data_IF_273450333475
#
_entry.id   IF_273450333475
#
_cell.length_a   1.000
_cell.length_b   1.000
_cell.length_c   1.000
_cell.angle_alpha   90.00
_cell.angle_beta   90.00
_cell.angle_gamma   90.00
#
_symmetry.space_group_name_H-M   'P 1'
#
loop_
_entity.id
_entity.type
_entity.pdbx_description
1 polymer ?
#
# COMPACT_ATOMS: atom_id res chain seq x y z
N UNK A 1 4.13 9.63 15.77
CA UNK A 1 4.91 9.28 14.88
C UNK A 1 6.59 9.67 14.80
N UNK A 2 7.01 8.71 15.12
CA UNK A 2 9.13 8.96 14.60
C UNK A 2 9.25 8.10 13.03
N UNK A 3 10.06 9.13 12.61
CA UNK A 3 10.10 8.97 10.79
C UNK A 3 11.87 8.71 11.14
N UNK A 4 12.11 7.84 10.49
CA UNK A 4 13.46 7.54 10.42
C UNK A 4 14.29 8.20 8.86
N UNK A 5 14.36 9.38 8.45
CA UNK A 5 14.81 9.84 7.20
C UNK A 5 15.82 9.09 6.73
N UNK A 6 16.55 8.34 5.90
CA UNK A 6 17.57 7.60 5.11
C UNK A 6 17.79 8.71 3.66
N UNK A 7 17.90 9.78 3.47
CA UNK A 7 18.64 10.58 2.45
C UNK A 7 19.81 11.07 2.28
N UNK A 8 20.37 11.33 0.95
CA UNK A 8 21.22 11.85 0.45
C UNK A 8 21.85 13.26 0.48
N UNK A 9 20.37 13.94 -0.14
CA UNK A 9 20.14 15.11 -0.81
C UNK A 9 20.25 16.29 0.20
N UNK A 10 20.61 17.47 1.24
CA UNK A 10 20.44 17.79 2.01
C UNK A 10 19.49 19.13 2.43
N UNK A 11 18.88 19.32 1.28
CA UNK A 11 17.78 20.65 0.61
C UNK A 11 16.82 19.80 1.23
N UNK A 12 16.85 18.29 0.83
CA UNK A 12 15.25 17.35 0.51
C UNK A 12 15.03 16.99 1.84
N UNK A 13 15.96 16.72 2.73
CA UNK A 13 16.38 16.23 4.20
C UNK A 13 15.43 17.57 4.90
N UNK A 14 16.15 18.73 4.82
CA UNK A 14 15.23 19.91 5.34
C UNK A 14 13.87 20.29 4.78
N UNK A 15 13.58 20.16 3.55
CA UNK A 15 12.11 20.18 3.43
C UNK A 15 11.18 19.04 4.11
N UNK A 16 11.38 17.61 4.27
CA UNK A 16 10.87 17.25 4.84
C UNK A 16 10.98 16.91 6.46
N UNK A 17 11.86 17.67 6.83
CA UNK A 17 12.01 17.66 8.36
C UNK A 17 11.00 18.87 8.56
N UNK A 18 11.01 19.77 7.83
CA UNK A 18 9.83 21.11 7.89
C UNK A 18 8.67 20.74 7.73
N UNK A 19 8.46 20.11 7.26
CA UNK A 19 7.08 19.38 6.62
C UNK A 19 6.26 18.58 8.11
N UNK A 20 7.32 17.58 8.23
CA UNK A 20 7.21 16.86 9.68
C UNK A 20 7.33 17.89 11.35
N UNK A 21 7.81 18.98 11.02
CA UNK A 21 7.70 19.76 12.22
C UNK A 21 6.41 20.62 11.99
N UNK A 22 5.90 20.63 10.85
CA UNK A 22 4.67 21.69 10.67
C UNK A 22 3.15 20.32 10.88
N UNK A 23 3.39 18.99 10.48
CA UNK A 23 2.51 18.04 11.21
C UNK A 23 2.36 17.80 12.33
N UNK A 24 1.41 17.60 13.48
CA UNK A 24 1.36 17.76 14.55
C UNK A 24 1.74 16.10 14.60
N UNK A 25 2.29 15.79 15.75
CA UNK A 25 2.62 14.30 15.95
C UNK A 25 3.54 13.66 15.35
N UNK A 26 4.53 14.17 14.40
CA UNK A 26 5.37 13.71 13.71
C UNK A 26 6.29 14.36 14.14
N UNK A 27 7.23 13.42 14.02
CA UNK A 27 9.07 13.65 13.96
C UNK A 27 9.78 13.11 12.98
N UNK A 28 10.59 13.83 12.42
CA UNK A 28 11.47 13.35 11.41
C UNK A 28 13.16 13.66 11.88
N UNK A 29 13.40 12.00 12.20
CA UNK A 29 14.75 11.42 12.92
C UNK A 29 15.99 10.98 11.21
N UNK A 30 17.03 12.60 10.96
CA UNK A 30 17.79 12.25 10.01
C UNK A 30 19.09 11.64 10.58
N UNK A 31 19.50 11.14 9.68
CA UNK A 31 20.95 10.28 9.85
C UNK A 31 21.97 10.92 11.05
N UNK A 32 22.14 12.19 10.54
CA UNK A 32 22.94 12.89 11.75
C UNK A 32 22.14 12.24 13.27
N UNK A 33 21.17 13.22 13.30
CA UNK A 33 20.10 13.32 14.32
C UNK A 33 19.94 12.14 15.66
N UNK A 34 19.31 10.83 14.79
CA UNK A 34 19.78 9.61 15.00
C UNK A 34 21.05 8.86 15.25
N UNK A 35 22.35 9.30 14.73
CA UNK A 35 23.62 8.52 14.68
C UNK A 35 23.23 7.29 13.81
N UNK A 36 22.08 7.41 12.86
CA UNK A 36 22.71 6.57 11.99
C UNK A 36 24.24 6.47 11.22
N UNK A 37 24.89 7.30 11.20
CA UNK A 37 26.45 7.71 10.15
C UNK A 37 27.15 6.69 11.30
N UNK A 38 27.25 6.67 12.38
CA UNK A 38 27.78 5.85 13.20
C UNK A 38 27.79 4.56 13.08
N UNK A 39 26.82 4.23 13.00
CA UNK A 39 26.68 2.44 12.74
C UNK A 39 27.80 1.89 12.10
N UNK A 40 27.61 2.87 10.69
CA UNK A 40 28.93 1.98 9.82
C UNK A 40 30.39 2.70 10.54
N UNK A 41 30.85 3.62 11.40
CA UNK A 41 32.13 4.04 11.31
C UNK A 41 32.70 2.73 12.71
N UNK A 42 31.56 1.70 13.36
CA UNK A 42 31.81 1.15 13.86
C UNK A 42 31.75 -0.91 13.83
N UNK A 43 31.98 -0.86 12.45
CA UNK A 43 31.91 -2.52 12.14
C UNK A 43 32.84 -3.19 12.36
N UNK A 44 33.02 -4.20 13.04
CA UNK A 44 34.26 -4.92 13.48
C UNK A 44 34.26 -6.60 13.03
N UNK A 45 35.49 -7.29 13.04
CA UNK A 45 35.69 -8.22 12.26
C UNK A 45 34.89 -9.16 12.86
N UNK A 46 34.10 -9.17 13.92
CA UNK A 46 32.91 -9.93 15.03
C UNK A 46 32.09 -11.04 14.05
N UNK A 47 31.91 -10.62 12.64
CA UNK A 47 30.53 -11.74 11.97
C UNK A 47 30.78 -11.06 10.82
N UNK A 48 29.75 -11.41 10.15
CA UNK A 48 28.97 -10.98 8.73
C UNK A 48 28.08 -9.65 8.89
N UNK A 49 28.67 -8.78 7.93
CA UNK A 49 28.27 -6.87 7.98
C UNK A 49 26.76 -6.84 8.03
N UNK A 50 25.86 -8.08 7.19
CA UNK A 50 24.34 -7.75 7.71
C UNK A 50 23.77 -8.40 9.18
N UNK A 51 24.32 -8.98 9.82
CA UNK A 51 23.82 -9.16 10.99
C UNK A 51 24.47 -8.11 12.21
N UNK A 52 25.81 -7.24 11.69
CA UNK A 52 26.17 -6.40 12.51
C UNK A 52 25.31 -4.98 12.48
N UNK A 53 24.49 -5.32 10.80
CA UNK A 53 23.81 -4.08 10.86
C UNK A 53 22.84 -4.28 11.21
N UNK A 54 22.37 -5.27 11.59
CA UNK A 54 20.78 -5.49 11.66
C UNK A 54 20.58 -5.23 13.36
N UNK A 55 22.14 -5.25 14.39
CA UNK A 55 22.01 -5.37 15.85
C UNK A 55 22.20 -3.79 15.91
N UNK A 56 22.86 -3.20 15.29
CA UNK A 56 22.90 -1.76 15.30
C UNK A 56 21.66 -0.97 15.10
N UNK A 57 21.33 -1.64 13.72
CA UNK A 57 19.70 -0.80 13.94
C UNK A 57 18.62 -0.83 15.00
N UNK A 58 18.91 -2.14 15.36
CA UNK A 58 17.54 -2.79 16.57
C UNK A 58 18.15 -2.36 17.41
N UNK A 59 19.51 -1.71 17.86
CA UNK A 59 19.80 -0.65 19.28
C UNK A 59 18.92 0.75 18.75
N UNK A 60 19.16 1.66 17.57
CA UNK A 60 19.10 2.83 17.27
C UNK A 60 17.25 2.70 17.12
N UNK A 61 16.59 1.76 16.44
CA UNK A 61 14.41 1.90 16.53
C UNK A 61 14.39 1.68 17.88
N UNK A 62 15.15 0.59 18.70
CA UNK A 62 14.56 0.76 20.48
C UNK A 62 15.25 1.99 21.13
N UNK A 63 16.65 2.46 20.64
CA UNK A 63 16.85 3.71 21.43
C UNK A 63 15.93 5.28 21.34
N UNK A 64 15.56 5.46 19.53
CA UNK A 64 15.12 6.00 18.91
C UNK A 64 13.58 5.90 19.17
N UNK A 65 13.24 4.74 19.12
CA UNK A 65 11.52 4.52 18.81
C UNK A 65 11.31 4.87 18.10
N UNK A 66 11.97 3.87 16.70
CA UNK A 66 11.26 4.31 14.98
C UNK A 66 10.18 4.00 14.93
N UNK A 67 9.22 4.41 14.39
CA UNK A 67 7.69 3.85 13.66
C UNK A 67 8.24 3.80 12.58
N UNK A 68 8.50 4.02 11.85
CA UNK A 68 8.65 4.05 10.45
C UNK A 68 10.37 4.87 9.34
N UNK A 69 10.34 4.26 8.78
CA UNK A 69 11.30 4.74 7.30
C UNK A 69 11.21 5.08 6.70
N UNK A 70 11.54 6.29 6.21
CA UNK A 70 11.43 7.00 4.80
C UNK A 70 12.83 6.88 4.16
N UNK A 71 12.68 6.23 2.82
CA UNK A 71 14.01 5.19 2.61
C UNK A 71 14.59 6.14 0.94
N UNK A 72 15.11 6.77 0.42
CA UNK A 72 15.36 7.38 -1.05
C UNK A 72 15.93 5.66 -1.59
N UNK A 73 15.47 5.73 -2.84
CA UNK A 73 16.28 4.73 -3.64
C UNK A 73 17.42 4.82 -4.24
N UNK A 74 17.60 6.16 -4.38
CA UNK A 74 18.92 6.78 -4.74
C UNK A 74 19.77 7.24 -3.97
N UNK A 75 21.02 6.50 -2.96
CA UNK A 75 21.89 6.81 -1.98
C UNK A 75 23.28 7.55 -2.66
N UNK A 76 23.28 7.14 -4.17
CA UNK A 76 24.86 7.69 -4.91
C UNK A 76 25.34 8.57 -4.53
N UNK A 77 25.07 9.34 -4.00
CA UNK A 77 25.64 10.99 -3.37
C UNK A 77 26.59 10.21 -2.35
N UNK A 78 25.99 9.62 -1.49
CA UNK A 78 26.67 8.95 -0.44
C UNK A 78 28.08 8.32 -0.83
N UNK A 79 29.03 8.78 -1.21
CA UNK A 79 30.35 7.47 -1.33
C UNK A 79 30.89 7.18 0.12
N UNK A 80 30.71 6.24 -0.53
CA UNK A 80 31.80 5.34 1.19
C UNK A 80 30.77 4.84 2.63
N UNK A 81 30.29 5.73 2.83
CA UNK A 81 29.23 6.05 3.87
C UNK A 81 28.23 4.67 4.61
N UNK A 82 27.39 4.75 3.57
CA UNK A 82 26.17 3.94 3.67
C UNK A 82 25.99 2.54 3.10
N UNK A 83 25.00 1.63 3.52
CA UNK A 83 25.16 0.02 3.26
C UNK A 83 23.68 0.79 1.76
N UNK A 84 24.32 -0.55 0.83
CA UNK A 84 23.11 -0.11 -0.53
C UNK A 84 21.60 -0.02 0.22
N UNK A 85 21.15 0.61 -0.44
CA UNK A 85 19.19 1.09 -0.04
C UNK A 85 18.90 -0.52 0.15
N UNK A 86 18.90 -1.74 -0.61
CA UNK A 86 19.06 -2.80 -0.28
C UNK A 86 19.12 -3.35 1.21
N UNK A 87 20.36 -3.12 1.59
CA UNK A 87 20.79 -3.75 2.79
C UNK A 87 19.80 -2.89 3.96
N UNK A 88 19.27 -1.66 4.10
CA UNK A 88 18.87 -1.17 4.96
C UNK A 88 17.07 -1.45 5.01
N UNK A 89 16.98 -1.80 3.66
CA UNK A 89 15.64 -2.20 3.41
C UNK A 89 15.09 -3.59 4.35
N UNK A 90 16.12 -4.69 4.04
CA UNK A 90 16.05 -5.87 4.15
C UNK A 90 16.47 -6.16 5.93
N UNK A 91 17.54 -5.09 6.90
CA UNK A 91 17.18 -5.36 7.91
C UNK A 91 16.35 -4.40 8.72
N UNK A 92 15.16 -3.18 8.42
CA UNK A 92 13.97 -3.48 8.73
C UNK A 92 13.35 -4.10 8.20
N UNK A 93 13.32 -4.74 7.39
CA UNK A 93 12.38 -5.77 7.11
C UNK A 93 12.40 -6.99 8.40
N UNK A 94 13.52 -7.40 8.62
CA UNK A 94 13.26 -8.00 9.71
C UNK A 94 13.02 -7.94 11.67
N UNK A 95 13.48 -6.48 11.17
CA UNK A 95 13.01 -6.02 12.54
C UNK A 95 11.62 -5.39 12.21
N UNK A 96 11.11 -5.81 11.24
CA UNK A 96 9.15 -5.37 11.27
C UNK A 96 8.90 -3.99 11.24
N UNK A 97 9.79 -3.06 11.14
CA UNK A 97 9.16 -1.38 11.15
C UNK A 97 9.37 -1.15 9.54
N UNK A 98 8.23 -0.72 9.26
CA UNK A 98 7.78 -0.48 8.17
C UNK A 98 8.71 0.41 7.06
N UNK A 99 8.81 0.43 6.01
CA UNK A 99 10.06 1.09 4.66
C UNK A 99 9.19 1.44 3.90
N UNK A 100 9.19 3.15 3.78
CA UNK A 100 8.73 3.90 2.85
C UNK A 100 9.52 4.07 1.74
N UNK A 101 9.59 3.98 0.14
CA UNK A 101 10.64 3.88 -0.66
C UNK A 101 10.18 5.06 -1.15
N UNK A 102 11.00 5.71 -1.72
CA UNK A 102 10.45 6.88 -2.66
C UNK A 102 11.20 7.41 -3.79
N UNK A 103 11.07 8.20 -5.08
CA UNK A 103 11.98 8.31 -6.02
C UNK A 103 11.40 9.89 -6.38
N UNK A 104 12.48 10.47 -6.32
CA UNK A 104 12.63 12.32 -7.10
C UNK A 104 12.22 12.38 -8.28
N UNK A 105 11.31 13.27 -9.50
CA UNK A 105 11.39 13.07 -10.33
C UNK A 105 10.26 14.43 -11.05
N UNK A 106 9.96 14.06 -12.11
CA UNK A 106 8.93 14.49 -12.94
C UNK A 106 7.74 13.93 -12.80
N UNK A 107 6.68 14.50 -13.15
CA UNK A 107 4.90 13.74 -13.10
C UNK A 107 5.08 12.22 -13.72
N UNK A 108 4.70 11.30 -13.64
CA UNK A 108 4.66 9.90 -14.08
C UNK A 108 3.91 9.79 -15.69
N UNK A 109 4.53 9.27 -16.22
CA UNK A 109 4.08 9.22 -17.96
C UNK A 109 3.77 7.74 -17.60
N UNK A 110 2.94 6.72 -18.42
CA UNK A 110 1.79 5.67 -18.50
C UNK A 110 3.04 4.49 -18.57
N UNK A 111 4.29 5.06 -19.30
CA UNK A 111 5.37 3.90 -18.89
C UNK A 111 5.89 3.89 -17.80
N UNK A 112 5.94 4.86 -16.72
CA UNK A 112 6.31 5.41 -15.64
C UNK A 112 5.39 4.29 -14.46
N UNK A 113 4.00 4.47 -14.97
CA UNK A 113 3.72 4.24 -14.07
C UNK A 113 3.31 2.58 -13.80
N UNK A 114 3.37 2.20 -15.48
CA UNK A 114 3.88 0.27 -15.72
C UNK A 114 4.48 -0.03 -14.57
N UNK A 115 6.04 0.73 -14.97
CA UNK A 115 7.18 0.39 -14.38
C UNK A 115 7.17 0.64 -12.68
N UNK A 116 6.20 1.15 -12.37
CA UNK A 116 6.06 1.34 -10.62
C UNK A 116 5.14 0.45 -10.55
N UNK A 117 4.03 -0.30 -11.06
CA UNK A 117 3.68 -1.52 -10.58
C UNK A 117 3.99 -2.92 -10.80
N UNK A 118 5.20 -2.66 -12.13
CA UNK A 118 5.72 -4.17 -11.65
C UNK A 118 6.90 -4.26 -10.37
N UNK A 119 6.79 -2.55 -10.04
CA UNK A 119 8.17 -2.92 -8.84
C UNK A 119 7.52 -2.86 -7.42
N UNK A 120 5.97 -2.45 -7.36
CA UNK A 120 5.14 -2.81 -6.50
C UNK A 120 5.05 -4.47 -6.37
N UNK A 121 4.66 -5.02 -7.64
CA UNK A 121 4.69 -6.57 -7.65
C UNK A 121 5.73 -7.27 -7.12
N UNK A 122 7.03 -6.97 -7.53
CA UNK A 122 7.88 -7.56 -7.90
C UNK A 122 8.71 -7.21 -6.09
N UNK A 123 9.38 -6.41 -5.32
CA UNK A 123 9.44 -5.38 -4.55
C UNK A 123 8.66 -5.20 -3.71
N UNK A 124 7.19 -5.24 -3.86
CA UNK A 124 6.17 -4.76 -2.36
C UNK A 124 6.79 -5.91 -1.35
N UNK A 125 7.34 -7.06 -0.75
CA UNK A 125 7.52 -7.55 -0.14
C UNK A 125 8.01 -6.85 1.15
N UNK A 126 8.97 -5.93 0.53
CA UNK A 126 9.73 -5.66 1.65
C UNK A 126 9.94 -3.94 1.17
N UNK A 127 9.13 -3.17 0.89
CA UNK A 127 9.10 -1.27 1.20
C UNK A 127 7.56 -1.63 0.72
N UNK A 128 6.71 -0.25 0.91
CA UNK A 128 6.13 0.59 0.23
C UNK A 128 6.42 1.69 -0.90
N UNK A 129 6.29 1.44 -1.72
CA UNK A 129 6.55 2.97 -2.66
C UNK A 129 5.55 3.82 -2.89
N UNK A 130 6.01 4.88 -2.27
CA UNK A 130 5.41 6.43 -2.25
C UNK A 130 5.45 7.13 -3.76
N UNK A 131 4.14 7.19 -4.64
CA UNK A 131 3.87 7.40 -5.53
C UNK A 131 4.83 9.18 -5.40
N UNK A 132 5.42 9.20 -6.52
CA UNK A 132 6.25 10.47 -7.02
C UNK A 132 5.49 11.76 -6.68
N UNK A 133 4.06 12.20 -6.98
CA UNK A 133 3.34 12.41 -7.05
C UNK A 133 3.11 13.30 -5.33
N UNK A 134 3.47 12.56 -4.03
CA UNK A 134 3.33 12.93 -2.86
C UNK A 134 4.37 13.54 -2.40
N UNK A 135 5.36 13.01 -3.30
CA UNK A 135 7.37 13.88 -2.86
C UNK A 135 7.23 14.90 -3.06
N UNK A 136 5.74 15.84 -3.87
CA UNK A 136 6.27 17.46 -4.70
C UNK A 136 6.81 18.50 -3.92
N UNK A 137 6.14 19.89 -3.93
CA UNK A 137 6.69 21.13 -3.91
C UNK A 137 5.90 21.04 -1.71
N UNK A 138 4.61 20.26 -1.97
CA UNK A 138 3.86 20.57 -0.86
C UNK A 138 3.88 19.04 0.28
N UNK A 139 5.19 18.60 0.41
CA UNK A 139 5.19 17.29 1.60
C UNK A 139 4.10 17.59 2.66
N UNK A 140 3.87 18.40 3.21
CA UNK A 140 2.84 18.66 4.17
C UNK A 140 1.53 18.52 4.22
N UNK A 141 1.14 18.40 3.21
CA UNK A 141 -0.22 18.17 2.65
C UNK A 141 -0.33 16.78 1.97
N UNK A 142 0.69 16.30 1.52
CA UNK A 142 1.30 15.20 0.64
C UNK A 142 1.47 13.91 1.58
N UNK A 143 3.12 13.90 1.69
CA UNK A 143 3.60 12.94 1.91
C UNK A 143 3.39 12.71 3.21
N UNK A 144 3.28 13.69 4.15
CA UNK A 144 2.85 13.47 5.49
C UNK A 144 1.70 12.73 6.01
N UNK A 145 0.17 13.28 6.09
CA UNK A 145 -0.77 12.13 5.59
C UNK A 145 -0.77 11.02 5.32
N UNK A 146 -0.14 11.04 4.08
CA UNK A 146 0.24 9.34 3.39
C UNK A 146 1.26 8.37 4.71
N UNK A 147 2.42 8.84 5.06
CA UNK A 147 3.51 8.40 6.05
C UNK A 147 2.64 8.19 7.46
N UNK A 148 1.75 8.99 7.92
CA UNK A 148 0.86 8.85 8.79
C UNK A 148 -0.36 7.72 9.09
N UNK A 149 -1.02 7.57 7.96
CA UNK A 149 -1.78 6.71 7.41
C UNK A 149 -1.35 5.17 7.35
N UNK A 150 -0.03 5.03 6.85
CA UNK A 150 0.95 3.89 6.33
C UNK A 150 1.22 3.36 7.76
N UNK A 151 1.70 4.10 8.65
CA UNK A 151 2.12 3.72 9.70
C UNK A 151 1.00 3.20 11.04
N UNK A 152 0.26 3.88 11.24
CA UNK A 152 -1.34 3.74 11.58
C UNK A 152 -1.67 1.95 11.13
N UNK A 153 -1.80 2.13 9.86
CA UNK A 153 -2.09 0.47 9.24
C UNK A 153 -1.16 -0.35 9.91
N UNK A 154 -0.19 -0.43 9.68
CA UNK A 154 1.44 -1.13 10.20
C UNK A 154 1.14 -1.54 11.73
N UNK A 155 0.50 -0.27 12.21
CA UNK A 155 0.58 -0.59 13.96
C UNK A 155 -0.60 -1.11 14.33
N UNK A 156 -1.89 -1.14 13.75
CA UNK A 156 -3.47 -1.59 13.64
C UNK A 156 -3.39 -2.98 13.61
N UNK A 157 -2.37 -3.40 12.46
CA UNK A 157 -2.54 -4.75 12.21
C UNK A 157 -1.45 -5.96 13.12
N UNK A 158 -0.53 -4.80 13.77
CA UNK A 158 0.23 -5.36 14.98
C UNK A 158 -0.33 -5.35 16.31
N UNK A 159 -1.39 -4.49 16.66
CA UNK A 159 -2.08 -4.22 17.69
C UNK A 159 -3.29 -5.61 17.76
N UNK A 160 -4.11 -5.74 16.21
CA UNK A 160 -4.89 -6.74 16.47
C UNK A 160 -4.21 -7.97 16.37
N UNK A 161 -2.73 -8.63 16.35
CA UNK A 161 -2.21 -9.56 16.52
C UNK A 161 -2.02 -9.64 17.97
N UNK A 162 -1.72 -8.78 18.91
CA UNK A 162 -1.28 -8.37 20.04
C UNK A 162 -2.06 -8.68 20.96
N UNK A 163 -3.39 -8.33 20.76
CA UNK A 163 -4.78 -8.82 20.96
C UNK A 163 -5.48 -10.05 21.11
N UNK A 164 -4.71 -10.73 20.04
CA UNK A 164 -5.65 -12.19 19.32
C UNK A 164 -4.40 -12.62 19.26
N UNK A 165 -3.30 -13.38 20.03
CA UNK A 165 -2.34 -14.11 19.17
C UNK A 165 -2.87 -15.57 19.27
N UNK A 166 -3.81 -16.21 19.60
CA UNK A 166 -4.22 -17.22 19.32
C UNK A 166 -4.66 -17.54 17.60
N UNK A 167 -4.63 -15.98 16.55
CA UNK A 167 -5.08 -15.95 14.88
C UNK A 167 -3.81 -16.61 14.55
N UNK A 168 -2.46 -16.11 15.05
CA UNK A 168 -1.23 -16.87 14.30
C UNK A 168 -1.16 -18.29 14.41
N UNK A 169 -1.87 -19.03 15.55
CA UNK A 169 -1.92 -20.39 15.49
C UNK A 169 -3.09 -21.26 14.65
N UNK A 170 -3.76 -20.42 13.67
CA UNK A 170 -5.08 -21.14 12.92
C UNK A 170 -4.21 -21.57 12.04
N UNK A 171 -4.58 -22.75 11.11
CA UNK A 171 -4.39 -23.60 10.28
C UNK A 171 -5.14 -23.16 9.12
N UNK A 172 -5.15 -21.24 8.99
CA UNK A 172 -5.54 -20.91 7.45
C UNK A 172 -4.74 -20.41 6.72
N UNK A 173 -3.58 -20.15 7.08
CA UNK A 173 -2.51 -19.48 6.55
C UNK A 173 -2.55 -17.77 5.98
N UNK A 174 -1.55 -17.09 6.09
CA UNK A 174 -1.83 -15.78 5.93
C UNK A 174 -3.30 -15.10 5.79
N UNK A 175 -3.70 -15.34 4.47
CA UNK A 175 -5.21 -15.41 3.96
C UNK A 175 -6.51 -15.59 5.06
N UNK A 176 -6.27 -16.71 5.80
CA UNK A 176 -7.21 -16.77 6.57
C UNK A 176 -6.92 -16.26 7.74
N UNK A 177 -5.83 -15.65 8.19
CA UNK A 177 -5.54 -14.79 9.00
C UNK A 177 -5.96 -13.16 9.11
N UNK A 178 -5.91 -12.65 7.85
CA UNK A 178 -6.10 -11.57 7.13
C UNK A 178 -7.23 -11.56 7.50
N UNK A 179 -8.41 -12.29 6.32
CA UNK A 179 -9.62 -12.26 6.69
C UNK A 179 -10.01 -12.30 8.11
N UNK A 180 -9.60 -12.65 9.39
CA UNK A 180 -10.01 -12.92 10.05
C UNK A 180 -9.81 -11.83 11.52
N UNK A 181 -8.61 -10.98 10.69
CA UNK A 181 -7.84 -9.32 11.46
C UNK A 181 -8.93 -8.34 10.54
N UNK A 182 -9.78 -8.53 9.81
CA UNK A 182 -10.50 -7.96 9.48
C UNK A 182 -11.87 -7.95 9.87
N UNK A 183 -11.83 -8.94 10.44
CA UNK A 183 -13.29 -9.20 10.58
C UNK A 183 -14.48 -10.19 9.69
N UNK A 184 -13.77 -10.34 8.57
CA UNK A 184 -14.66 -10.63 7.40
C UNK A 184 -13.59 -12.02 7.15
N UNK A 185 -14.28 -13.19 7.44
CA UNK A 185 -13.58 -14.46 7.52
C UNK A 185 -14.01 -14.97 5.89
N UNK A 186 -15.15 -14.62 5.42
CA UNK A 186 -15.43 -15.13 4.18
C UNK A 186 -14.48 -14.56 3.24
N UNK A 187 -13.94 -13.63 3.08
CA UNK A 187 -12.38 -13.00 2.29
C UNK A 187 -11.19 -13.97 2.54
N UNK A 188 -11.35 -15.35 2.98
CA UNK A 188 -9.92 -15.70 2.72
C UNK A 188 -9.62 -16.52 1.20
N UNK A 189 -10.86 -16.91 0.66
CA UNK A 189 -10.87 -16.99 -1.00
C UNK A 189 -10.07 -16.02 -1.58
N UNK A 190 -10.77 -14.81 -1.72
CA UNK A 190 -10.73 -13.50 -2.08
C UNK A 190 -8.91 -13.51 -2.41
N UNK A 191 -8.33 -13.11 -0.95
CA UNK A 191 -7.49 -12.96 -0.25
C UNK A 191 -6.24 -14.34 -1.11
N UNK A 192 -6.33 -15.11 -0.74
CA UNK A 192 -5.40 -16.36 -1.41
C UNK A 192 -5.31 -15.99 -2.97
N UNK A 193 -6.20 -15.62 -3.38
CA UNK A 193 -5.98 -15.06 -4.81
C UNK A 193 -4.90 -14.40 -4.99
N UNK A 194 -4.39 -13.61 -4.14
CA UNK A 194 -3.47 -12.55 -4.05
C UNK A 194 -1.56 -12.72 -3.39
N UNK A 195 -1.96 -14.71 -3.18
CA UNK A 195 -0.52 -15.19 -2.55
C UNK A 195 0.63 -15.63 -3.96
N UNK A 196 -0.22 -15.93 -5.37
CA UNK A 196 0.65 -16.21 -6.32
C UNK A 196 1.79 -15.16 -6.68
N UNK A 197 1.59 -13.81 -6.27
CA UNK A 197 2.66 -13.19 -6.51
C UNK A 197 4.04 -12.89 -4.79
N UNK A 198 3.65 -14.16 -3.56
CA UNK A 198 3.90 -13.87 -2.42
C UNK A 198 4.23 -14.72 -1.75
N UNK A 199 4.61 -16.29 -2.22
CA UNK A 199 4.59 -17.58 -1.68
C UNK A 199 5.56 -17.31 -0.86
N UNK A 200 7.21 -17.14 -1.21
CA UNK A 200 7.66 -16.75 0.08
C UNK A 200 8.28 -15.28 1.19
N UNK A 201 7.07 -14.65 0.75
CA UNK A 201 6.47 -13.19 1.54
C UNK A 201 6.45 -13.56 2.72
N UNK A 202 5.89 -14.45 3.95
CA UNK A 202 5.53 -15.21 4.87
C UNK A 202 6.63 -16.16 5.36
N UNK A 203 7.43 -16.42 4.79
CA UNK A 203 8.67 -17.67 4.88
C UNK A 203 9.94 -16.50 5.34
N UNK A 204 10.25 -15.32 5.46
CA UNK A 204 11.21 -14.36 5.70
C UNK A 204 11.60 -14.65 7.55
N UNK A 205 13.10 -14.81 7.40
CA UNK A 205 13.73 -14.51 8.45
C UNK A 205 12.81 -13.48 9.70
N UNK A 206 13.44 -13.35 10.74
CA UNK A 206 13.43 -12.44 12.34
C UNK A 206 14.49 -12.46 12.75
N UNK A 207 15.08 -10.95 13.12
CA UNK A 207 15.94 -10.53 13.85
C UNK A 207 15.58 -11.08 15.47
N UNK A 208 16.64 -11.35 15.68
CA UNK A 208 16.49 -12.17 17.15
C UNK A 208 16.14 -10.68 18.15
N UNK A 209 15.39 -11.56 19.24
CA UNK A 209 14.06 -10.61 20.02
C UNK A 209 12.72 -9.99 19.29
N UNK A 210 12.53 -10.17 18.58
CA UNK A 210 11.53 -9.37 17.38
C UNK A 210 10.96 -10.39 17.81
N UNK A 211 9.35 -10.33 18.10
CA UNK A 211 8.04 -10.68 18.41
C UNK A 211 7.71 -11.49 17.27
N UNK A 212 6.84 -12.22 17.30
CA UNK A 212 6.00 -12.87 16.03
C UNK A 212 5.09 -11.75 15.64
N UNK A 213 4.45 -10.99 16.58
CA UNK A 213 3.37 -10.09 16.24
C UNK A 213 4.18 -8.85 15.60
N UNK A 214 5.42 -8.22 15.77
CA UNK A 214 5.93 -7.15 14.83
C UNK A 214 6.03 -8.12 13.28
N UNK A 215 6.76 -9.07 13.17
CA UNK A 215 7.27 -9.33 12.48
C UNK A 215 6.31 -9.97 11.57
N UNK A 216 5.21 -10.25 11.48
CA UNK A 216 4.32 -11.24 11.04
C UNK A 216 3.00 -9.65 10.58
N UNK A 217 3.00 -8.64 11.61
CA UNK A 217 2.00 -7.45 11.64
C UNK A 217 2.63 -6.93 10.20
N UNK A 218 3.47 -6.96 10.15
CA UNK A 218 5.17 -5.73 9.53
C UNK A 218 4.52 -7.00 7.61
N UNK A 219 4.66 -8.01 8.02
CA UNK A 219 4.41 -8.53 6.13
C UNK A 219 3.09 -8.33 5.98
N UNK A 220 2.00 -8.80 6.81
CA UNK A 220 0.63 -8.40 6.87
C UNK A 220 0.21 -6.88 5.86
N UNK A 221 0.93 -6.47 6.70
CA UNK A 221 0.66 -4.47 6.43
C UNK A 221 1.11 -4.19 4.80
N UNK A 222 2.15 -4.62 4.79
CA UNK A 222 3.25 -4.58 3.12
C UNK A 222 2.17 -5.50 1.86
N UNK A 223 1.50 -6.24 2.71
CA UNK A 223 0.21 -7.58 1.22
C UNK A 223 -0.47 -6.85 1.11
N UNK A 224 -1.19 -6.16 2.50
CA UNK A 224 -2.43 -5.70 2.41
C UNK A 224 -2.09 -4.19 1.53
N UNK A 225 -1.29 -3.41 2.06
CA UNK A 225 -1.51 -2.19 0.86
C UNK A 225 -0.43 -2.29 -0.42
N UNK A 226 0.48 -2.98 -0.65
CA UNK A 226 1.05 -3.17 -1.67
C UNK A 226 0.23 -3.98 -2.88
N UNK A 227 -0.34 -5.18 -2.48
CA UNK A 227 -1.18 -5.86 -3.30
C UNK A 227 -2.79 -5.71 -3.82
N UNK A 228 -3.51 -6.29 -2.16
CA UNK A 228 -4.70 -5.80 -1.89
C UNK A 228 -5.37 -4.31 -1.98
N UNK A 229 -4.89 -3.58 -1.94
CA UNK A 229 -5.17 -2.19 -2.36
C UNK A 229 -5.16 -1.43 -3.17
N UNK A 230 -3.69 -2.04 -3.57
CA UNK A 230 -3.45 -1.26 -4.89
C UNK A 230 -3.86 -2.32 -5.73
N UNK A 231 -4.34 -3.17 -5.94
CA UNK A 231 -4.93 -3.92 -7.13
C UNK A 231 -6.67 -4.18 -6.13
N UNK A 232 -7.62 -3.60 -6.67
CA UNK A 232 -8.64 -3.51 -6.22
C UNK A 232 -9.46 -5.06 -6.67
N UNK A 233 -10.02 -5.94 -5.34
CA UNK A 233 -10.88 -7.25 -5.79
C UNK A 233 -11.97 -6.78 -4.46
N UNK A 234 -11.28 -7.92 -3.00
CA UNK A 234 -12.07 -7.44 -2.22
C UNK A 234 -12.77 -6.41 -1.21
N UNK A 235 -11.42 -5.06 -1.27
CA UNK A 235 -11.80 -3.60 -1.15
C UNK A 235 -11.14 -2.92 -2.06
N UNK A 236 -11.99 -1.98 -2.48
CA UNK A 236 -12.24 -1.33 -3.98
C UNK A 236 -11.79 0.24 -2.95
N UNK A 237 -11.01 0.97 -4.33
CA UNK A 237 -10.16 2.39 -3.89
C UNK A 237 -11.66 3.11 -4.93
N UNK A 238 -11.77 4.24 -4.48
CA UNK A 238 -13.76 5.21 -4.77
C UNK A 238 -13.36 4.74 -6.59
N UNK A 239 -12.40 4.74 -7.28
CA UNK A 239 -12.72 4.80 -8.90
C UNK A 239 -13.39 3.21 -8.87
N UNK A 240 -12.76 2.38 -8.70
CA UNK A 240 -13.07 0.93 -8.55
C UNK A 240 -14.57 0.08 -7.53
N UNK A 241 -14.93 1.60 -6.84
CA UNK A 241 -16.37 1.16 -6.49
C UNK A 241 -17.45 1.70 -6.92
N UNK A 242 -16.99 3.39 -8.02
CA UNK A 242 -17.34 3.82 -8.74
C UNK A 242 -17.74 2.61 -10.17
N UNK A 243 -16.69 2.19 -10.34
CA UNK A 243 -17.01 1.47 -11.61
C UNK A 243 -17.73 0.08 -11.29
N UNK A 244 -17.34 -0.84 -9.95
CA UNK A 244 -18.85 -1.56 -9.55
C UNK A 244 -19.64 -1.29 -9.71
N UNK A 245 -20.52 -0.38 -9.13
CA UNK A 245 -21.87 0.05 -9.21
C UNK A 245 -22.29 0.87 -10.65
N UNK A 246 -21.10 0.64 -11.70
CA UNK A 246 -21.53 1.22 -12.82
C UNK A 246 -21.89 2.48 -12.90
N UNK A 247 -21.14 3.54 -12.17
CA UNK A 247 -21.32 4.69 -12.47
C UNK A 247 -19.66 5.67 -12.38
N UNK A 248 -19.85 6.62 -13.60
CA UNK A 248 -18.59 7.71 -13.32
C UNK A 248 -18.55 8.08 -12.11
N UNK A 249 -16.99 8.52 -12.28
CA UNK A 249 -16.54 9.29 -11.06
C UNK A 249 -17.05 10.08 -10.28
N UNK A 250 -17.46 10.43 -11.11
CA UNK A 250 -18.05 11.79 -10.95
C UNK A 250 -19.42 11.94 -10.40
N UNK A 251 -20.33 10.84 -10.82
CA UNK A 251 -21.43 10.24 -10.23
C UNK A 251 -21.23 9.33 -8.99
N UNK A 252 -20.13 9.02 -8.78
CA UNK A 252 -20.16 8.14 -7.40
C UNK A 252 -19.86 9.08 -6.28
N UNK A 253 -19.21 10.44 -6.42
CA UNK A 253 -18.90 11.51 -5.60
C UNK A 253 -19.71 12.48 -5.20
N UNK A 254 -21.43 12.49 -6.04
CA UNK A 254 -22.21 13.13 -5.79
C UNK A 254 -22.83 13.36 -3.70
N UNK A 255 -22.95 13.96 -3.63
CA UNK A 255 -22.98 13.59 -2.03
C UNK A 255 -24.21 12.42 -1.83
N UNK A 256 -25.46 12.19 -1.99
CA UNK A 256 -26.35 11.42 -2.08
C UNK A 256 -26.20 9.97 -2.31
N UNK A 257 -24.93 9.77 -3.37
CA UNK A 257 -24.84 8.89 -3.86
C UNK A 257 -23.61 8.07 -2.36
N UNK A 258 -22.70 9.02 -2.37
CA UNK A 258 -21.37 8.97 -1.02
C UNK A 258 -22.49 8.58 0.48
N UNK A 259 -23.53 9.07 0.65
CA UNK A 259 -24.58 9.32 1.93
C UNK A 259 -25.20 7.87 1.96
N UNK A 260 -25.62 7.21 0.34
CA UNK A 260 -25.90 5.80 0.08
C UNK A 260 -25.13 4.99 0.64
N UNK A 261 -23.65 4.85 0.01
CA UNK A 261 -22.70 3.95 0.06
C UNK A 261 -21.74 4.28 1.30
N UNK A 262 -22.70 4.79 1.95
CA UNK A 262 -21.45 4.92 3.27
C UNK A 262 -21.29 4.08 4.26
N UNK A 263 -22.45 3.22 4.56
CA UNK A 263 -22.61 1.56 5.01
C UNK A 263 -21.40 0.67 4.60
N UNK A 264 -21.29 1.24 3.43
CA UNK A 264 -20.27 0.26 2.46
C UNK A 264 -18.71 0.45 2.67
N UNK A 265 -18.39 1.49 3.98
CA UNK A 265 -17.04 1.80 3.77
C UNK A 265 -16.37 0.97 4.40
N UNK A 266 -14.83 0.39 3.81
CA UNK A 266 -13.83 -0.04 4.51
C UNK A 266 -13.56 0.48 5.84
N UNK A 267 -13.40 -0.17 6.89
CA UNK A 267 -13.43 0.26 8.09
C UNK A 267 -12.24 -1.33 8.81
N UNK A 268 -10.85 -0.44 8.68
CA UNK A 268 -9.90 -1.65 8.68
C UNK A 268 -8.58 -1.04 8.85
N UNK A 269 -7.26 -1.79 8.90
CA UNK A 269 -6.07 -0.93 9.31
C UNK A 269 -5.66 0.13 8.32
N UNK A 270 -5.90 0.66 7.09
CA UNK A 270 -5.30 1.70 6.62
C UNK A 270 -6.54 2.72 6.09
N UNK A 271 -7.57 2.57 6.81
CA UNK A 271 -8.81 3.31 6.45
C UNK A 271 -8.53 5.10 6.64
N UNK A 272 -7.10 5.00 7.60
CA UNK A 272 -6.87 6.85 7.15
C UNK A 272 -6.42 6.91 5.60
N UNK A 273 -5.99 6.25 4.78
CA UNK A 273 -5.58 6.70 3.28
C UNK A 273 -6.71 7.13 2.50
N UNK A 274 -7.71 6.86 2.83
CA UNK A 274 -9.05 7.16 1.73
C UNK A 274 -10.11 6.38 2.00
N UNK A 275 -11.15 7.01 1.16
CA UNK A 275 -12.07 6.22 0.71
C UNK A 275 -11.95 5.17 0.68
N UNK A 276 -12.07 3.85 1.06
CA UNK A 276 -11.98 2.73 0.82
C UNK A 276 -13.69 1.82 0.84
N UNK A 277 -14.21 0.74 0.40
CA UNK A 277 -15.62 -0.07 -0.14
C UNK A 277 -15.08 -1.42 0.14
N UNK A 278 -16.20 -2.18 1.22
CA UNK A 278 -15.70 -3.50 1.02
C UNK A 278 -17.08 -3.65 -0.09
N UNK A 279 -15.85 -4.63 -1.12
CA UNK A 279 -17.13 -5.19 -2.20
C UNK A 279 -18.57 -6.01 -2.04
N UNK A 280 -18.15 -6.87 -1.18
CA UNK A 280 -19.55 -7.68 -0.52
C UNK A 280 -20.56 -6.65 -0.04
N UNK A 281 -20.19 -5.87 0.62
CA UNK A 281 -21.31 -4.46 1.28
C UNK A 281 -21.93 -3.72 0.07
N UNK A 282 -21.10 -3.49 -1.07
CA UNK A 282 -21.98 -2.87 -2.28
C UNK A 282 -22.52 -3.92 -2.98
N UNK A 283 -22.49 -5.17 -3.14
CA UNK A 283 -22.58 -6.27 -3.81
C UNK A 283 -24.60 -6.21 -3.20
N UNK A 284 -24.22 -6.37 -1.78
CA UNK A 284 -25.60 -6.60 -0.91
C UNK A 284 -26.58 -5.06 -1.16
N UNK A 285 -25.76 -4.14 -0.92
CA UNK A 285 -26.32 -2.73 -1.38
C UNK A 285 -26.98 -3.08 -2.58
N UNK A 286 -26.39 -3.11 -3.82
CA UNK A 286 -26.88 -3.53 -5.12
C UNK A 286 -28.04 -4.36 -5.15
N UNK A 287 -28.42 -5.21 -4.64
CA UNK A 287 -28.82 -6.70 -4.19
C UNK A 287 -30.39 -6.22 -3.78
N UNK A 288 -30.14 -5.38 -2.66
CA UNK A 288 -30.98 -4.45 -2.27
C UNK A 288 -32.00 -3.75 -2.83
N UNK A 289 -31.44 -3.11 -3.54
CA UNK A 289 -31.57 -2.28 -4.95
C UNK A 289 -32.54 -2.81 -6.22
N UNK A 290 -32.71 -3.97 -6.15
CA UNK A 290 -32.75 -5.15 -7.62
C UNK A 290 -31.95 -5.06 -8.44
N UNK A 291 -30.43 -5.15 -8.07
CA UNK A 291 -29.38 -5.17 -8.98
C UNK A 291 -28.87 -3.89 -9.72
N UNK A 292 -29.37 -2.27 -9.21
CA UNK A 292 -28.92 -1.33 -9.51
C UNK A 292 -29.08 -0.25 -8.54
N UNK A 293 -27.79 0.30 -8.43
CA UNK A 293 -28.01 1.50 -7.32
C UNK A 293 -28.82 2.82 -7.69
N UNK A 294 -29.41 2.81 -9.15
CA UNK A 294 -29.70 3.93 -9.49
C UNK A 294 -31.45 3.95 -8.85
N UNK A 295 -31.66 2.86 -8.90
CA UNK A 295 -32.99 2.51 -7.97
C UNK A 295 -33.78 3.03 -6.57
N UNK A 296 -32.23 3.59 -5.97
CA UNK A 296 -32.69 4.12 -4.84
C UNK A 296 -33.17 5.27 -4.65
N UNK A 297 -34.26 5.44 -4.20
CA UNK A 297 -35.36 6.48 -4.11
C UNK A 297 -34.71 7.98 -3.71
N UNK A 298 -33.74 7.93 -2.72
CA UNK A 298 -32.52 8.89 -2.14
C UNK A 298 -32.08 9.27 -3.65
N UNK A 299 -31.93 8.95 -4.59
CA UNK A 299 -31.20 9.44 -5.94
C UNK A 299 -31.99 9.75 -6.98
N UNK A 300 -33.60 9.79 -6.80
CA UNK A 300 -34.66 10.45 -7.53
C UNK A 300 -33.96 12.07 -8.02
N UNK A 301 -34.06 12.18 -9.69
CA UNK A 301 -33.84 13.73 -9.68
C UNK A 301 -32.25 13.89 -10.19
N UNK A 302 -31.57 12.96 -9.46
CA UNK A 302 -30.05 13.20 -9.66
C UNK A 302 -29.67 12.75 -11.50
N UNK A 303 -28.54 13.25 -11.80
CA UNK A 303 -28.32 13.05 -13.19
C UNK A 303 -27.36 12.22 -13.16
N UNK A 304 -27.63 10.87 -13.08
CA UNK A 304 -26.14 9.94 -13.12
C UNK A 304 -25.49 9.32 -14.51
N UNK A 305 -24.41 9.21 -14.37
CA UNK A 305 -23.57 9.06 -15.40
C UNK A 305 -23.40 7.96 -15.49
N UNK A 306 -23.25 6.68 -16.39
CA UNK A 306 -22.41 5.56 -16.41
C UNK A 306 -21.50 5.64 -17.31
N UNK A 307 -20.71 4.40 -16.66
CA UNK A 307 -19.55 4.19 -17.23
C UNK A 307 -19.85 3.62 -18.69
N UNK A 308 -20.66 2.02 -18.47
CA UNK A 308 -21.22 1.49 -19.74
C UNK A 308 -22.55 1.75 -19.61
N UNK A 309 -23.71 2.76 -20.70
CA UNK A 309 -25.11 2.49 -21.01
C UNK A 309 -25.78 1.62 -20.51
N UNK A 310 -25.31 0.15 -20.45
CA UNK A 310 -26.12 -0.83 -20.31
C UNK A 310 -26.18 -1.02 -18.62
N UNK A 311 -27.51 -0.85 -17.88
CA UNK A 311 -27.38 -1.12 -16.31
C UNK A 311 -26.79 -2.54 -15.56
N UNK A 312 -26.93 -2.90 -16.34
CA UNK A 312 -26.11 -4.39 -15.48
C UNK A 312 -24.68 -5.13 -15.94
N UNK A 313 -24.63 -4.03 -17.02
CA UNK A 313 -23.09 -4.21 -17.19
C UNK A 313 -21.54 -4.03 -16.11
N UNK A 314 -21.03 -5.02 -16.81
CA UNK A 314 -20.04 -4.74 -15.71
C UNK A 314 -18.59 -4.38 -16.48
N UNK A 315 -18.36 -3.32 -15.62
CA UNK A 315 -17.12 -2.14 -15.25
C UNK A 315 -16.05 -2.31 -14.59
N UNK A 316 -14.64 -2.26 -14.93
CA UNK A 316 -13.68 -2.52 -13.85
C UNK A 316 -12.87 -1.08 -14.17
N UNK A 317 -11.35 -1.36 -13.04
CA UNK A 317 -10.92 -0.19 -13.02
C UNK A 317 -9.64 -0.36 -13.27
N UNK A 318 -9.31 0.98 -14.24
CA UNK A 318 -7.81 0.19 -15.15
C UNK A 318 -6.73 0.43 -14.52
N UNK A 319 -5.84 -0.31 -14.23
CA UNK A 319 -4.87 0.36 -12.80
C UNK A 319 -3.88 1.09 -13.23
N UNK A 320 -3.52 1.35 -14.34
CA UNK A 320 -2.79 1.95 -15.53
C UNK A 320 -3.11 3.70 -15.67
N UNK A 321 -4.59 3.56 -16.03
CA UNK A 321 -5.14 4.92 -16.52
C UNK A 321 -5.21 5.10 -14.79
N UNK A 322 -5.71 4.82 -13.57
CA UNK A 322 -6.69 4.77 -12.72
C UNK A 322 -8.03 5.41 -12.99
N UNK A 323 -8.66 4.85 -14.19
CA UNK A 323 -10.01 5.47 -14.54
C UNK A 323 -10.78 3.79 -14.87
N UNK A 324 -12.19 4.07 -14.41
CA UNK A 324 -13.70 3.61 -14.60
C UNK A 324 -13.32 2.87 -16.66
N UNK A 325 -13.17 1.53 -16.43
CA UNK A 325 -13.53 1.48 -18.28
C UNK A 325 -14.29 0.04 -18.39
N UNK A 326 -15.09 0.37 -19.68
CA UNK A 326 -16.14 -0.76 -19.52
C UNK A 326 -15.56 -2.48 -20.14
N UNK A 327 -16.49 -3.00 -20.15
CA UNK A 327 -15.72 -5.28 -20.11
C UNK A 327 -15.08 -4.94 -21.60
N UNK A 328 -15.75 -4.83 -22.69
CA UNK A 328 -15.31 -4.67 -23.99
C UNK A 328 -14.01 -4.10 -24.54
N UNK A 329 -13.42 -3.09 -23.22
CA UNK A 329 -12.28 -2.25 -23.36
C UNK A 329 -11.35 -2.73 -22.63
N UNK A 330 -11.37 -3.75 -21.69
CA UNK A 330 -10.75 -4.42 -20.87
C UNK A 330 -10.15 -5.86 -21.46
N UNK A 331 -8.37 -5.70 -21.56
CA UNK A 331 -7.51 -6.76 -22.38
C UNK A 331 -7.80 -7.96 -21.09
N UNK A 332 -7.30 -9.15 -21.96
CA UNK A 332 -7.04 -9.97 -20.92
C UNK A 332 -5.92 -9.81 -19.84
N UNK A 333 -6.53 -10.45 -18.37
CA UNK A 333 -5.37 -10.20 -17.39
C UNK A 333 -4.16 -10.92 -17.69
N UNK A 334 -3.31 -9.61 -17.34
CA UNK A 334 -1.67 -10.21 -17.64
C UNK A 334 -1.35 -10.99 -16.35
N UNK A 335 -0.38 -11.90 -16.24
CA UNK A 335 0.22 -12.55 -14.96
C UNK A 335 0.59 -11.80 -13.59
N UNK A 336 0.99 -10.39 -14.18
CA UNK A 336 1.12 -9.48 -12.71
C UNK A 336 0.34 -9.18 -12.23
N UNK A 337 -1.02 -8.86 -12.59
CA UNK A 337 -2.38 -8.88 -12.21
C UNK A 337 -2.69 -10.32 -11.17
N UNK A 338 -2.95 -9.90 -9.53
CA UNK A 338 -3.33 -10.92 -9.03
C UNK A 338 -4.34 -11.71 -9.23
N UNK A 339 -4.11 -13.09 -8.94
CA UNK A 339 -6.10 -13.68 -9.70
C UNK A 339 -7.37 -13.24 -8.61
N UNK A 340 -7.10 -12.36 -7.30
CA UNK A 340 -7.31 -11.66 -6.22
C UNK A 340 -8.35 -10.63 -6.67
N UNK A 341 -7.83 -9.74 -7.74
CA UNK A 341 -8.03 -8.68 -7.85
C UNK A 341 -8.82 -8.29 -9.14
N UNK A 342 -10.11 -9.31 -8.73
CA UNK A 342 -11.22 -9.67 -9.74
C UNK A 342 -11.74 -8.30 -9.98
N UNK A 343 -11.30 -7.29 -9.60
CA UNK A 343 -12.41 -5.60 -10.15
C UNK A 343 -11.11 -4.48 -11.36
N UNK A 344 -10.10 -5.57 -10.70
CA UNK A 344 -8.56 -5.06 -11.58
C UNK A 344 -8.16 -5.16 -12.91
N UNK A 345 -8.46 -4.28 -14.13
CA UNK A 345 -8.07 -4.53 -15.66
C UNK A 345 -6.95 -3.88 -16.14
N UNK A 346 -6.86 -3.95 -17.06
CA UNK A 346 -5.88 -2.66 -18.24
C UNK A 346 -7.05 -2.51 -19.47
N UNK A 347 -7.06 -1.28 -20.17
CA UNK A 347 -7.59 -0.88 -21.37
C UNK A 347 -6.44 -1.85 -22.62
N UNK A 348 -7.32 -2.78 -23.19
CA UNK A 348 -7.04 -3.00 -24.29
C UNK A 348 -5.61 -2.43 -25.17
N UNK A 349 -6.08 -0.63 -25.28
CA UNK A 349 -5.47 0.00 -26.26
C UNK A 349 -3.79 0.20 -25.36
N UNK A 350 -4.10 0.43 -24.22
CA UNK A 350 -3.05 0.53 -23.41
C UNK A 350 -1.54 -0.57 -23.38
N UNK A 351 -2.22 -1.77 -23.21
CA UNK A 351 -1.81 -3.01 -23.37
C UNK A 351 -1.17 -3.35 -24.92
N UNK A 352 -1.48 -2.98 -25.73
CA UNK A 352 -1.44 -3.37 -27.60
C UNK A 352 -0.11 -1.86 -26.96
N UNK A 353 -0.10 -0.88 -27.08
CA UNK A 353 0.91 -0.04 -26.91
C UNK A 353 2.12 -0.25 -25.95
N UNK A 354 1.94 -0.96 -24.79
CA UNK A 354 3.19 -1.31 -23.94
C UNK A 354 3.21 -2.79 -23.96
N UNK A 355 2.85 -3.55 -24.99
CA UNK A 355 2.69 -4.62 -25.09
C UNK A 355 4.26 -5.54 -25.33
N UNK A 356 5.10 -4.48 -26.17
CA UNK A 356 6.37 -5.14 -26.21
C UNK A 356 7.28 -5.13 -25.09
N UNK A 357 7.09 -4.24 -24.30
CA UNK A 357 7.87 -4.59 -22.81
C UNK A 357 6.87 -5.12 -21.50
N UNK A 358 5.82 -5.74 -21.95
CA UNK A 358 4.97 -6.82 -20.91
C UNK A 358 4.97 -8.11 -21.13
N UNK A 359 5.97 -8.12 -22.32
CA UNK A 359 6.36 -10.16 -22.71
C UNK A 359 7.37 -10.25 -22.27
N UNK A 360 8.44 -9.36 -22.15
CA UNK A 360 9.42 -9.77 -21.38
C UNK A 360 10.06 -10.18 -19.91
#
# INVERSE_FOLDING_TARGET
MRILHIEDEPDFIARVQAAGNAHEGVEVLTGEKSGLQDVKASFDDSGPIEEQLIKKLQTLVARERVDLVLLDTDLSRQRGSFSTQTEYRQAFQELGVPVCRYNKGHKPTGLMELEFLKRVTKEGDNAIFIPRDYVGPNLEATLMPQLEGIWHGFKKLRELIETQPEVLEIDSGPAGILAHLLGRTGLQADLLGYTSQSSNFFTGGSAAGVSKSVQFGAQLGYWLYNFVLAFPGPILNPIAAAAFVNLTTASFDLPAVQALVARCRYSGPFDLLGPYYWKDDLAALIDELGGDITRASTLEGYALERVDPEAHAVAYYCVLTRKPIRQDEAAVNPDWVPPGASLSRILESDLDELGPMLRG
#
